data_IF_130147029001
#
_entry.id   IF_130147029001
#
_cell.length_a   1.000
_cell.length_b   1.000
_cell.length_c   1.000
_cell.angle_alpha   90.00
_cell.angle_beta   90.00
_cell.angle_gamma   90.00
#
_symmetry.space_group_name_H-M   'P 1'
#
loop_
_entity.id
_entity.type
_entity.pdbx_description
1 polymer ?
#
# COMPACT_ATOMS: atom_id res chain seq x y z
N UNK A 1 -44.08 -21.02 17.45
CA UNK A 1 -43.35 -20.64 18.58
C UNK A 1 -44.64 -19.36 19.22
N UNK A 2 -44.55 -19.87 20.54
CA UNK A 2 -45.51 -18.86 21.18
C UNK A 2 -44.56 -18.17 22.78
N UNK A 3 -44.90 -16.90 22.61
CA UNK A 3 -44.43 -15.80 23.94
C UNK A 3 -44.07 -16.87 24.78
N UNK A 4 -43.09 -16.81 25.65
CA UNK A 4 -43.06 -17.18 26.91
C UNK A 4 -43.55 -17.28 27.96
N UNK A 5 -44.60 -15.67 28.11
CA UNK A 5 -45.11 -15.42 28.34
C UNK A 5 -46.75 -15.73 27.98
N UNK A 6 -47.33 -16.19 26.65
CA UNK A 6 -49.01 -16.58 26.32
C UNK A 6 -49.25 -15.38 25.81
N UNK A 7 -48.85 -14.30 25.68
CA UNK A 7 -49.08 -13.63 25.61
C UNK A 7 -50.39 -13.00 24.55
N UNK A 8 -52.03 -12.70 24.87
CA UNK A 8 -52.52 -12.65 23.25
C UNK A 8 -52.12 -11.46 22.58
N UNK A 9 -52.10 -11.77 21.37
CA UNK A 9 -51.75 -10.66 20.27
C UNK A 9 -53.19 -10.26 19.41
N UNK A 10 -53.47 -9.50 18.77
CA UNK A 10 -54.68 -9.11 18.35
C UNK A 10 -53.65 -8.86 16.64
N UNK A 11 -54.34 -9.35 15.53
CA UNK A 11 -53.77 -8.82 14.58
C UNK A 11 -54.36 -8.41 13.57
N UNK A 12 -54.19 -7.38 13.07
CA UNK A 12 -55.39 -6.80 11.90
C UNK A 12 -55.40 -7.42 10.66
N UNK A 13 -56.54 -7.89 10.44
CA UNK A 13 -56.50 -8.55 8.95
C UNK A 13 -57.16 -7.58 8.26
N UNK A 14 -56.77 -8.08 7.07
CA UNK A 14 -58.10 -7.08 5.34
C UNK A 14 -58.75 -8.16 5.32
N UNK A 15 -60.44 -7.94 5.64
CA UNK A 15 -61.36 -8.46 5.59
C UNK A 15 -61.89 -8.61 4.31
N UNK A 16 -61.00 -8.31 3.29
CA UNK A 16 -61.23 -8.78 1.67
C UNK A 16 -60.46 -9.78 1.35
N UNK A 17 -59.76 -10.37 2.46
CA UNK A 17 -59.19 -11.45 2.30
C UNK A 17 -58.91 -12.68 2.86
N UNK A 18 -58.47 -13.64 2.46
CA UNK A 18 -58.98 -15.26 3.16
C UNK A 18 -57.67 -14.99 4.24
N UNK A 19 -57.74 -16.06 5.57
CA UNK A 19 -57.16 -15.97 6.71
C UNK A 19 -55.50 -16.31 6.35
N UNK A 20 -55.45 -17.21 4.96
CA UNK A 20 -54.25 -17.51 4.63
C UNK A 20 -53.83 -16.49 3.88
N UNK A 21 -54.13 -16.39 3.28
CA UNK A 21 -53.70 -14.50 2.09
C UNK A 21 -53.24 -13.48 3.16
N UNK A 22 -54.26 -13.79 3.76
CA UNK A 22 -53.68 -12.10 5.39
C UNK A 22 -52.31 -12.81 5.76
N UNK A 23 -52.11 -13.97 6.54
CA UNK A 23 -50.97 -14.26 7.17
C UNK A 23 -49.77 -14.72 5.56
N UNK A 24 -49.96 -14.90 4.43
CA UNK A 24 -48.73 -14.55 3.29
C UNK A 24 -48.77 -13.29 3.15
N UNK A 25 -49.27 -12.40 3.20
CA UNK A 25 -48.98 -10.65 3.08
C UNK A 25 -47.75 -10.53 4.33
N UNK A 26 -48.37 -11.12 5.44
CA UNK A 26 -47.62 -10.82 6.86
C UNK A 26 -45.72 -11.44 6.95
N UNK A 27 -45.85 -12.50 5.67
CA UNK A 27 -44.92 -13.10 5.72
C UNK A 27 -44.22 -12.37 4.30
N UNK A 28 -44.67 -12.19 3.51
CA UNK A 28 -44.40 -11.09 2.48
C UNK A 28 -43.51 -9.93 3.11
N UNK A 29 -44.25 -9.59 3.67
CA UNK A 29 -44.06 -7.93 4.91
C UNK A 29 -42.43 -8.33 5.33
N UNK A 30 -42.42 -9.48 6.04
CA UNK A 30 -41.36 -9.78 7.16
C UNK A 30 -40.17 -9.80 6.24
N UNK A 31 -40.37 -11.02 4.89
CA UNK A 31 -39.35 -10.81 3.86
C UNK A 31 -38.70 -9.70 3.30
N UNK A 32 -39.41 -8.47 2.62
CA UNK A 32 -39.09 -7.38 2.68
C UNK A 32 -38.03 -6.59 3.11
N UNK A 33 -38.78 -6.79 4.81
CA UNK A 33 -38.03 -5.97 5.46
C UNK A 33 -37.36 -6.29 6.13
N UNK A 34 -36.52 -7.66 6.27
CA UNK A 34 -36.02 -7.98 6.83
C UNK A 34 -34.97 -8.19 5.56
N UNK A 35 -34.95 -8.39 4.07
CA UNK A 35 -33.75 -8.24 3.43
C UNK A 35 -32.97 -6.72 2.77
N UNK A 36 -34.54 -6.05 3.26
CA UNK A 36 -34.48 -4.28 3.38
C UNK A 36 -32.94 -4.07 4.36
N UNK A 37 -33.41 -4.45 5.64
CA UNK A 37 -33.00 -4.20 6.84
C UNK A 37 -31.58 -4.20 6.92
N UNK A 38 -31.13 -5.45 5.85
CA UNK A 38 -29.77 -5.94 5.57
C UNK A 38 -28.81 -4.89 4.93
N UNK A 39 -29.28 -4.85 3.32
CA UNK A 39 -29.11 -3.65 2.82
C UNK A 39 -28.73 -2.55 3.40
N UNK A 40 -29.99 -2.02 4.09
CA UNK A 40 -30.02 -0.15 4.32
C UNK A 40 -28.77 -0.34 5.95
N UNK A 41 -28.46 -1.25 6.83
CA UNK A 41 -27.13 -1.75 7.45
C UNK A 41 -26.04 -1.40 6.70
N UNK A 42 -25.76 -2.44 5.54
CA UNK A 42 -24.39 -2.24 5.10
C UNK A 42 -24.48 -0.82 4.39
N UNK A 43 -25.13 -0.46 3.62
CA UNK A 43 -25.19 1.56 3.26
C UNK A 43 -24.90 2.41 4.57
N UNK A 44 -25.68 2.11 5.40
CA UNK A 44 -25.54 2.95 6.38
C UNK A 44 -23.79 2.90 6.91
N UNK A 45 -23.07 1.92 7.33
CA UNK A 45 -22.02 1.89 7.38
C UNK A 45 -21.07 2.00 6.55
N UNK A 46 -21.67 1.74 5.29
CA UNK A 46 -20.74 2.22 4.07
C UNK A 46 -20.63 4.28 3.85
N UNK A 47 -21.44 4.71 4.38
CA UNK A 47 -21.54 6.07 4.37
C UNK A 47 -21.49 6.37 5.76
N UNK A 48 -21.28 6.25 6.57
CA UNK A 48 -20.77 6.79 8.41
C UNK A 48 -19.16 5.89 7.82
N UNK A 49 -18.44 5.42 7.13
CA UNK A 49 -16.91 5.30 6.96
C UNK A 49 -16.59 6.54 5.56
N UNK A 50 -17.84 7.08 5.08
CA UNK A 50 -17.50 8.36 3.80
C UNK A 50 -17.39 9.45 4.32
N UNK A 51 -17.97 9.54 5.24
CA UNK A 51 -18.41 11.20 6.14
C UNK A 51 -17.31 10.85 7.37
N UNK A 52 -16.71 10.17 7.73
CA UNK A 52 -15.50 9.73 8.65
C UNK A 52 -14.52 10.32 7.78
N UNK A 53 -13.85 10.37 6.18
CA UNK A 53 -12.94 10.26 5.77
C UNK A 53 -13.17 11.77 5.18
N UNK A 54 -14.48 12.14 5.10
CA UNK A 54 -14.60 13.65 4.67
C UNK A 54 -14.06 14.31 5.43
N UNK A 55 -14.94 14.33 6.80
CA UNK A 55 -14.62 14.87 7.89
C UNK A 55 -13.17 14.61 8.57
N UNK A 56 -11.96 14.09 8.13
CA UNK A 56 -10.87 13.91 8.37
C UNK A 56 -10.02 15.19 7.27
N UNK A 57 -10.64 14.88 6.20
CA UNK A 57 -10.00 15.84 4.50
C UNK A 57 -10.50 17.38 5.13
N UNK A 58 -11.73 17.20 5.63
CA UNK A 58 -12.02 18.87 6.07
C UNK A 58 -10.98 19.64 6.83
N UNK A 59 -10.52 18.79 8.24
CA UNK A 59 -9.68 18.69 9.19
C UNK A 59 -8.69 19.25 8.54
N UNK A 60 -7.86 18.65 7.78
CA UNK A 60 -6.61 18.92 7.09
C UNK A 60 -6.80 19.62 6.30
N UNK A 61 -7.73 20.23 5.84
CA UNK A 61 -7.85 21.23 4.86
C UNK A 61 -7.95 22.69 5.25
N UNK A 62 -8.49 22.89 6.85
CA UNK A 62 -8.90 24.22 7.45
C UNK A 62 -7.57 23.69 7.78
N UNK A 63 -6.80 23.30 8.67
CA UNK A 63 -5.27 23.10 9.57
C UNK A 63 -3.88 23.81 8.84
N UNK A 64 -3.98 23.48 7.30
CA UNK A 64 -3.12 23.86 6.62
C UNK A 64 -3.64 24.73 4.85
N UNK A 65 -4.32 25.46 5.18
CA UNK A 65 -4.55 26.14 4.07
C UNK A 65 -3.73 27.10 3.08
N UNK A 66 -2.29 27.26 3.63
CA UNK A 66 -1.35 28.35 2.93
C UNK A 66 -0.24 27.11 2.53
N UNK A 67 -0.80 25.84 2.31
CA UNK A 67 0.66 25.11 2.33
C UNK A 67 0.26 24.49 0.68
N UNK A 68 0.25 24.95 -0.46
CA UNK A 68 0.60 24.21 -1.85
C UNK A 68 0.34 22.86 -1.90
N UNK A 69 1.90 22.29 -1.66
CA UNK A 69 1.80 20.98 -1.42
C UNK A 69 1.21 19.99 -0.61
N UNK A 70 0.65 20.40 0.75
CA UNK A 70 -0.67 19.87 1.28
C UNK A 70 -2.34 20.44 0.80
N UNK A 71 -2.29 21.16 -0.07
CA UNK A 71 -3.42 21.47 -1.05
C UNK A 71 -3.01 20.63 -2.29
N UNK A 72 -2.40 19.82 -2.93
CA UNK A 72 -1.91 19.24 -3.96
C UNK A 72 -2.29 17.51 -3.59
N UNK A 73 -1.71 17.32 -2.11
CA UNK A 73 -1.87 16.09 -1.68
C UNK A 73 -3.54 15.84 -0.94
N UNK A 74 -4.17 16.80 -0.83
CA UNK A 74 -5.50 16.78 -0.35
C UNK A 74 -6.70 16.66 -1.49
N UNK A 75 -6.07 17.40 -2.72
CA UNK A 75 -6.99 16.80 -4.31
C UNK A 75 -6.26 15.76 -4.97
N UNK A 76 -5.12 14.99 -4.64
CA UNK A 76 -4.99 13.39 -5.07
C UNK A 76 -6.23 12.53 -4.40
N UNK A 77 -5.91 13.08 -2.81
CA UNK A 77 -7.15 11.94 -2.16
C UNK A 77 -8.07 11.84 -2.49
N UNK A 78 -8.82 13.14 -2.86
CA UNK A 78 -10.12 13.39 -3.34
C UNK A 78 -10.61 12.95 -5.40
N UNK A 79 -9.17 13.15 -5.35
CA UNK A 79 -9.27 12.46 -7.20
C UNK A 79 -9.72 10.79 -6.61
N UNK A 80 -8.60 10.62 -5.93
CA UNK A 80 -8.13 8.87 -5.76
C UNK A 80 -9.07 8.61 -5.20
N UNK A 81 -10.18 8.90 -4.44
CA UNK A 81 -11.31 8.49 -3.75
C UNK A 81 -12.74 8.74 -4.74
N UNK A 82 -12.58 9.20 -6.10
CA UNK A 82 -13.45 9.42 -7.06
C UNK A 82 -14.77 10.54 -7.04
N UNK A 83 -14.32 11.57 -5.58
CA UNK A 83 -14.94 12.59 -5.07
C UNK A 83 -14.84 13.71 -5.64
N UNK A 84 -13.37 14.13 -6.49
CA UNK A 84 -12.92 15.15 -7.15
C UNK A 84 -13.30 14.85 -8.76
N UNK A 85 -13.72 15.59 -9.60
CA UNK A 85 -13.67 16.01 -10.91
C UNK A 85 -12.52 15.94 -11.20
N UNK A 86 -11.72 15.33 -12.07
CA UNK A 86 -10.51 15.36 -12.80
C UNK A 86 -10.43 16.54 -13.53
N UNK A 87 -9.81 17.59 -13.60
CA UNK A 87 -9.62 18.53 -14.62
C UNK A 87 -9.12 18.36 -15.58
N UNK A 88 -9.98 18.54 -16.51
CA UNK A 88 -9.28 18.49 -18.12
C UNK A 88 -8.67 19.07 -18.54
N UNK A 89 -8.30 20.11 -18.23
CA UNK A 89 -6.90 20.94 -18.72
C UNK A 89 -5.50 20.56 -17.50
N UNK A 90 -4.65 20.34 -18.61
CA UNK A 90 -2.86 20.15 -17.80
C UNK A 90 -2.72 21.48 -17.28
N UNK A 91 -3.01 21.53 -15.48
CA UNK A 91 -2.47 22.33 -14.52
C UNK A 91 -0.89 22.01 -15.00
N UNK A 92 -0.47 23.03 -15.78
CA UNK A 92 0.80 23.38 -16.52
C UNK A 92 1.55 22.14 -15.62
N UNK A 93 1.89 20.68 -16.12
CA UNK A 93 2.91 20.04 -15.55
C UNK A 93 3.80 20.65 -14.73
N UNK A 94 3.50 20.74 -13.16
CA UNK A 94 3.82 21.28 -12.37
C UNK A 94 5.07 20.50 -12.03
N UNK A 95 6.51 20.87 -13.36
CA UNK A 95 7.70 20.17 -13.44
C UNK A 95 8.06 18.92 -12.97
N UNK A 96 7.47 17.58 -13.25
CA UNK A 96 6.65 16.85 -12.19
C UNK A 96 8.42 16.47 -11.49
N UNK A 97 7.87 16.82 -10.29
CA UNK A 97 9.46 16.86 -9.54
C UNK A 97 10.12 16.12 -9.64
N UNK A 98 11.55 15.72 -10.50
CA UNK A 98 12.21 15.03 -11.00
C UNK A 98 12.58 13.94 -9.70
N UNK A 99 12.62 14.65 -8.42
CA UNK A 99 12.68 14.01 -7.15
C UNK A 99 11.44 12.86 -6.76
N UNK A 100 10.48 12.87 -7.24
CA UNK A 100 9.43 12.08 -6.53
C UNK A 100 9.96 10.73 -6.38
N UNK A 101 10.31 9.93 -7.75
CA UNK A 101 10.81 9.15 -8.51
C UNK A 101 12.24 9.11 -7.82
N UNK A 102 12.69 9.82 -6.94
CA UNK A 102 13.86 9.30 -6.82
C UNK A 102 14.21 8.65 -5.84
N UNK A 103 14.91 7.63 -6.02
CA UNK A 103 14.99 6.51 -4.54
C UNK A 103 16.82 7.07 -4.17
N UNK A 104 16.38 6.77 -2.80
CA UNK A 104 17.68 7.07 -1.66
C UNK A 104 19.02 6.44 -2.21
N UNK A 105 19.96 7.65 -2.18
CA UNK A 105 21.45 6.83 -2.43
C UNK A 105 21.98 6.93 -1.21
N UNK A 106 22.73 5.76 -0.79
CA UNK A 106 23.57 5.17 -0.16
C UNK A 106 25.13 4.73 -1.07
N UNK A 107 26.14 5.42 -0.12
CA UNK A 107 27.53 4.88 -0.43
C UNK A 107 27.97 4.13 0.61
N UNK A 108 28.25 2.45 -0.09
CA UNK A 108 28.63 1.30 1.07
C UNK A 108 30.35 1.71 1.18
N UNK A 109 30.63 1.54 2.66
CA UNK A 109 32.01 1.96 2.93
C UNK A 109 32.80 1.34 2.06
N UNK A 110 32.92 -0.01 1.21
CA UNK A 110 33.71 -0.10 -0.04
C UNK A 110 33.42 0.92 -1.05
N UNK A 111 32.32 2.18 -1.09
CA UNK A 111 32.46 3.26 -2.79
C UNK A 111 31.31 2.53 -3.59
N UNK A 112 30.29 1.49 -2.95
CA UNK A 112 30.07 0.91 -3.96
C UNK A 112 28.46 1.45 -3.91
N UNK A 113 27.29 1.69 -4.83
CA UNK A 113 26.65 2.86 -4.72
C UNK A 113 25.18 1.91 -4.93
N UNK A 114 24.27 1.95 -3.69
CA UNK A 114 23.37 1.12 -3.05
C UNK A 114 22.43 2.10 -3.17
N UNK A 115 20.72 1.87 -3.60
CA UNK A 115 19.97 2.71 -4.17
C UNK A 115 18.41 1.92 -3.41
N UNK A 116 17.63 3.01 -2.56
CA UNK A 116 16.58 2.45 -1.74
C UNK A 116 15.09 3.07 -2.38
N UNK A 117 14.37 1.93 -2.61
CA UNK A 117 13.45 2.19 -2.44
C UNK A 117 12.10 2.63 -1.84
N UNK A 118 11.52 3.89 -1.35
CA UNK A 118 10.81 3.79 -0.41
C UNK A 118 9.70 3.71 -0.48
N UNK A 119 8.92 3.26 -1.46
CA UNK A 119 7.75 3.70 -1.58
C UNK A 119 7.26 2.31 -2.94
N UNK A 120 6.37 1.96 -3.32
CA UNK A 120 5.67 0.85 -4.62
C UNK A 120 6.24 1.82 -5.84
N UNK A 121 6.07 3.24 -5.70
CA UNK A 121 6.09 3.56 -7.42
C UNK A 121 7.90 3.41 -7.20
N UNK A 122 8.56 4.07 -6.26
CA UNK A 122 10.33 4.06 -6.29
C UNK A 122 10.62 2.52 -6.62
N UNK A 123 10.12 1.25 -5.74
CA UNK A 123 10.58 0.15 -6.09
C UNK A 123 10.37 -0.15 -7.72
N UNK A 124 9.46 0.42 -8.37
CA UNK A 124 9.03 -0.08 -9.60
C UNK A 124 10.58 0.72 -10.68
N UNK A 125 10.26 1.87 -10.24
CA UNK A 125 11.09 2.50 -10.71
C UNK A 125 12.82 2.56 -10.98
N UNK A 126 13.48 2.11 -9.54
CA UNK A 126 14.20 1.71 -8.96
C UNK A 126 14.56 0.31 -9.63
N UNK A 127 13.55 -1.08 -9.77
CA UNK A 127 13.80 -2.16 -10.23
C UNK A 127 13.83 -2.27 -11.56
N UNK A 128 12.78 -1.69 -12.45
CA UNK A 128 12.84 -1.51 -14.14
C UNK A 128 12.80 -0.49 -14.47
N UNK A 129 13.63 0.59 -14.42
CA UNK A 129 14.15 1.39 -14.65
C UNK A 129 15.77 2.05 -14.61
N UNK A 130 15.67 2.19 -13.48
CA UNK A 130 17.02 2.77 -13.06
C UNK A 130 18.51 1.38 -13.02
N UNK A 131 17.74 0.01 -12.72
CA UNK A 131 18.79 -1.08 -12.79
C UNK A 131 19.15 -1.53 -13.88
N UNK A 132 20.19 -2.00 -14.02
CA UNK A 132 20.62 -2.91 -15.19
C UNK A 132 20.77 -4.47 -14.89
N UNK A 133 20.49 -4.93 -16.16
CA UNK A 133 20.57 -6.54 -15.79
C UNK A 133 21.56 -6.73 -15.08
N UNK A 134 23.14 -6.35 -14.66
CA UNK A 134 23.84 -7.23 -14.21
C UNK A 134 23.85 -6.81 -12.67
N UNK A 135 22.70 -5.35 -12.26
CA UNK A 135 22.73 -5.29 -10.63
C UNK A 135 22.00 -5.87 -9.86
N UNK A 136 22.78 -6.01 -8.51
CA UNK A 136 22.39 -7.03 -7.69
C UNK A 136 20.94 -6.58 -6.82
N UNK A 137 19.87 -7.30 -7.10
CA UNK A 137 18.46 -6.69 -5.98
C UNK A 137 18.35 -7.68 -4.56
N UNK A 138 17.84 -6.95 -3.95
CA UNK A 138 17.95 -7.52 -2.80
C UNK A 138 16.18 -7.03 -2.55
N UNK A 139 15.80 -7.85 -1.58
CA UNK A 139 13.90 -7.71 -0.52
C UNK A 139 14.20 -8.47 0.42
N UNK A 140 13.51 -8.17 1.66
CA UNK A 140 13.27 -9.27 2.97
C UNK A 140 12.15 -10.10 2.26
N UNK A 141 12.81 -11.67 2.61
CA UNK A 141 11.84 -12.85 1.98
C UNK A 141 10.30 -12.77 2.71
N UNK A 142 9.63 -12.88 2.02
CA UNK A 142 8.38 -13.04 2.45
C UNK A 142 7.68 -12.40 3.79
N UNK A 143 8.23 -11.11 3.70
CA UNK A 143 7.95 -9.46 4.23
C UNK A 143 8.09 -8.27 3.26
N UNK A 144 6.90 -7.22 3.62
CA UNK A 144 6.71 -6.36 2.86
C UNK A 144 7.79 -5.70 3.33
N UNK A 145 8.73 -4.92 2.11
CA UNK A 145 9.66 -3.88 2.23
C UNK A 145 9.86 -3.15 1.27
N UNK A 146 10.92 -2.35 1.05
CA UNK A 146 11.99 -1.67 0.30
C UNK A 146 12.63 -2.54 -0.69
N UNK A 147 12.70 -1.99 -1.96
CA UNK A 147 13.50 -2.66 -3.14
C UNK A 147 14.91 -2.11 -2.92
N UNK A 148 15.93 -2.76 -2.91
CA UNK A 148 17.58 -2.58 -2.74
C UNK A 148 18.24 -2.81 -4.16
N UNK A 149 18.81 -1.61 -4.42
CA UNK A 149 19.72 -2.49 -5.86
C UNK A 149 21.15 -2.17 -5.73
N UNK A 150 21.96 -2.54 -5.51
CA UNK A 150 23.63 -2.24 -5.47
C UNK A 150 23.65 -2.02 -6.89
N UNK A 151 24.36 -0.98 -7.36
CA UNK A 151 24.71 -0.83 -8.70
C UNK A 151 25.83 -1.52 -9.46
N UNK A 152 26.17 -2.69 -9.93
CA UNK A 152 27.82 -2.82 -10.90
C UNK A 152 28.61 -2.19 -10.74
N UNK A 153 29.88 -1.70 -10.76
CA UNK A 153 30.96 -1.32 -11.01
C UNK A 153 31.76 -1.55 -12.54
N UNK A 154 30.99 -2.49 -12.97
CA UNK A 154 31.81 -3.44 -14.17
C UNK A 154 32.20 -4.58 -14.19
N UNK A 155 32.58 -5.09 -15.09
CA UNK A 155 32.69 -6.63 -14.98
C UNK A 155 34.31 -7.35 -14.26
N UNK A 156 34.99 -6.24 -14.27
CA UNK A 156 36.40 -6.43 -13.49
C UNK A 156 36.24 -6.51 -11.75
N UNK A 157 35.15 -6.07 -11.26
CA UNK A 157 34.99 -6.19 -10.34
C UNK A 157 33.73 -6.90 -9.22
N UNK A 158 34.17 -7.96 -8.27
CA UNK A 158 33.75 -8.59 -7.84
C UNK A 158 32.68 -7.72 -6.81
N UNK A 159 31.17 -8.60 -6.12
CA UNK A 159 30.63 -7.55 -4.92
C UNK A 159 31.01 -7.96 -4.07
N UNK A 160 31.89 -7.19 -3.24
CA UNK A 160 32.08 -7.04 -1.74
C UNK A 160 31.61 -7.88 -0.88
N UNK A 161 31.47 -8.53 -0.29
CA UNK A 161 30.96 -8.88 1.12
C UNK A 161 30.61 -8.34 2.32
N UNK A 162 31.06 -7.03 1.96
CA UNK A 162 30.74 -5.86 3.38
C UNK A 162 29.81 -5.05 2.80
N UNK A 163 29.65 -4.88 1.25
CA UNK A 163 28.65 -3.71 0.50
C UNK A 163 27.48 -4.90 0.61
N UNK A 164 27.44 -6.23 -0.11
CA UNK A 164 26.22 -7.01 0.34
C UNK A 164 25.80 -6.88 1.94
N UNK A 165 26.51 -6.49 2.64
CA UNK A 165 25.66 -6.90 4.52
C UNK A 165 25.18 -5.96 4.63
N UNK A 166 25.99 -4.46 4.37
CA UNK A 166 25.24 -3.27 4.29
C UNK A 166 23.58 -3.38 3.82
N UNK A 167 23.79 -3.41 1.88
CA UNK A 167 22.86 -3.38 1.30
C UNK A 167 21.28 -4.45 2.23
N UNK A 168 22.04 -5.38 2.84
CA UNK A 168 21.09 -6.20 3.01
C UNK A 168 20.10 -5.71 4.62
N UNK A 169 21.16 -5.22 5.19
CA UNK A 169 20.97 -4.88 6.81
C UNK A 169 19.77 -3.39 6.27
N UNK A 170 19.90 -2.77 4.68
CA UNK A 170 19.10 -2.14 4.73
C UNK A 170 17.72 -2.55 3.79
N UNK A 171 17.99 -3.63 3.57
CA UNK A 171 16.80 -4.15 2.93
C UNK A 171 15.70 -4.81 4.20
N UNK A 172 16.80 -5.14 5.28
CA UNK A 172 15.81 -5.51 6.34
C UNK A 172 15.19 -4.17 7.39
N UNK A 173 16.17 -2.89 7.59
CA UNK A 173 15.36 -2.23 8.01
C UNK A 173 14.58 -1.21 7.10
N UNK A 174 14.47 -1.16 6.16
CA UNK A 174 13.13 -0.34 5.37
C UNK A 174 11.75 -1.84 5.31
N UNK A 175 12.34 -2.93 6.16
CA UNK A 175 11.32 -3.78 5.90
C UNK A 175 10.39 -4.06 7.04
N UNK A 176 8.90 -4.61 6.93
CA UNK A 176 8.05 -4.70 8.18
C UNK A 176 8.78 -5.14 9.40
N UNK A 177 9.99 -5.95 9.30
CA UNK A 177 10.86 -7.27 9.93
C UNK A 177 12.14 -6.02 10.72
N UNK A 178 11.74 -4.47 10.82
CA UNK A 178 12.26 -3.94 11.65
C UNK A 178 12.89 -3.94 12.42
N UNK A 179 11.99 -4.48 13.46
CA UNK A 179 12.10 -4.82 15.04
C UNK A 179 12.35 -6.30 14.91
N UNK A 180 12.13 -7.10 14.47
CA UNK A 180 13.15 -8.52 14.31
C UNK A 180 14.66 -8.43 14.66
N UNK A 181 14.53 -9.62 15.42
CA UNK A 181 16.13 -9.78 15.70
C UNK A 181 17.07 -10.40 14.36
N UNK A 182 16.34 -11.29 13.86
CA UNK A 182 17.37 -11.54 12.66
C UNK A 182 16.31 -11.88 11.48
N UNK A 183 16.35 -11.02 10.25
CA UNK A 183 15.69 -11.07 9.14
C UNK A 183 16.46 -11.76 8.02
N UNK A 184 15.40 -12.85 7.48
CA UNK A 184 16.26 -13.13 6.28
C UNK A 184 16.02 -12.08 4.68
N UNK A 185 17.11 -12.33 4.47
CA UNK A 185 17.04 -10.75 3.00
C UNK A 185 17.46 -12.25 1.72
N UNK A 186 16.51 -11.82 0.89
CA UNK A 186 17.04 -12.53 -1.05
C UNK A 186 17.93 -11.45 -1.71
N UNK A 187 18.61 -12.04 -2.23
CA UNK A 187 19.20 -11.27 -2.85
C UNK A 187 19.42 -12.32 -4.86
N UNK A 188 19.85 -11.13 -5.75
CA UNK A 188 19.86 -11.74 -6.89
C UNK A 188 20.20 -11.23 -7.65
N UNK A 189 20.78 -11.42 -9.09
CA UNK A 189 20.78 -10.52 -9.68
C UNK A 189 19.44 -10.00 -10.53
N UNK A 190 19.20 -8.45 -11.14
CA UNK A 190 18.43 -7.83 -11.72
C UNK A 190 17.56 -8.32 -12.93
N UNK A 191 18.42 -9.15 -13.49
CA UNK A 191 18.03 -9.90 -14.82
C UNK A 191 17.01 -10.90 -14.62
N UNK A 192 17.30 -11.44 -13.04
CA UNK A 192 16.20 -12.67 -12.91
C UNK A 192 14.92 -12.27 -11.99
N UNK A 193 14.60 -11.01 -12.11
CA UNK A 193 13.51 -10.01 -11.53
C UNK A 193 13.20 -9.63 -12.78
N UNK A 194 11.22 -9.98 -12.23
CA UNK A 194 10.14 -9.92 -13.49
C UNK A 194 9.13 -9.42 -13.03
N UNK A 195 8.31 -8.37 -13.65
CA UNK A 195 7.27 -7.68 -13.28
C UNK A 195 5.88 -8.43 -13.80
N UNK A 196 5.25 -9.44 -13.39
CA UNK A 196 3.92 -10.10 -13.72
C UNK A 196 2.89 -9.19 -14.90
N UNK A 197 2.62 -9.72 -15.54
CA UNK A 197 1.23 -8.87 -16.62
C UNK A 197 0.72 -8.50 -15.40
N UNK A 198 0.06 -6.94 -15.93
CA UNK A 198 -1.13 -6.43 -15.26
C UNK A 198 -1.03 -6.18 -13.33
N UNK A 199 0.62 -6.44 -12.72
CA UNK A 199 0.87 -5.97 -11.60
C UNK A 199 0.81 -4.95 -11.04
N UNK A 200 0.28 -4.60 -10.13
CA UNK A 200 0.26 -3.87 -8.52
C UNK A 200 1.95 -3.13 -8.50
N UNK A 201 2.63 -1.57 -8.73
CA UNK A 201 3.55 -1.23 -8.49
C UNK A 201 4.17 -1.77 -7.29
N UNK A 202 5.65 -2.51 -7.37
CA UNK A 202 6.14 -2.97 -6.33
C UNK A 202 6.33 -4.54 -6.55
N UNK A 203 5.26 -5.30 -6.83
CA UNK A 203 5.27 -6.93 -6.99
C UNK A 203 6.13 -7.28 -7.92
N UNK A 204 6.67 -7.91 -7.67
CA UNK A 204 8.09 -8.65 -8.44
C UNK A 204 7.80 -10.38 -8.12
N UNK A 205 8.25 -11.24 -9.13
CA UNK A 205 9.02 -12.04 -9.13
C UNK A 205 10.19 -12.55 -9.75
N UNK A 206 10.97 -13.15 -8.86
CA UNK A 206 12.21 -13.38 -8.91
C UNK A 206 13.04 -14.87 -8.74
N UNK A 207 13.87 -15.52 -9.58
CA UNK A 207 14.45 -16.48 -9.71
C UNK A 207 16.08 -16.33 -9.22
N UNK A 208 16.62 -18.01 -9.16
CA UNK A 208 17.96 -17.70 -8.60
C UNK A 208 18.61 -17.23 -7.32
N UNK A 209 17.94 -16.40 -6.70
CA UNK A 209 17.85 -16.09 -5.49
C UNK A 209 18.82 -16.75 -3.97
N UNK A 210 19.45 -16.44 -3.52
CA UNK A 210 20.26 -16.74 -2.31
C UNK A 210 20.03 -15.92 -1.07
N UNK A 211 19.63 -16.29 -0.14
CA UNK A 211 19.35 -15.80 1.33
C UNK A 211 20.52 -15.54 1.92
N UNK A 212 20.53 -14.25 2.72
CA UNK A 212 21.24 -13.98 3.74
C UNK A 212 20.41 -13.65 5.31
N UNK A 213 21.31 -14.52 6.03
CA UNK A 213 20.46 -13.97 7.70
C UNK A 213 21.05 -12.39 8.02
N UNK A 214 20.81 -11.47 8.33
CA UNK A 214 20.98 -10.22 8.76
C UNK A 214 20.15 -9.92 9.98
N UNK A 215 21.02 -9.72 11.03
CA UNK A 215 20.74 -8.79 12.43
C UNK A 215 20.75 -7.51 12.04
N UNK A 216 19.36 -6.67 12.05
CA UNK A 216 18.61 -5.45 11.81
C UNK A 216 20.41 -4.05 12.94
N UNK A 217 20.93 -3.55 12.32
CA UNK A 217 21.38 -2.73 12.91
C UNK A 217 21.38 -1.47 12.09
N UNK A 218 20.59 -0.67 13.76
CA UNK A 218 20.28 0.87 12.78
C UNK A 218 21.03 1.84 13.02
N UNK A 219 22.39 1.32 14.01
CA UNK A 219 23.26 2.54 14.09
C UNK A 219 24.59 2.25 13.04
N UNK A 220 24.78 1.44 12.16
CA UNK A 220 25.24 0.94 10.67
C UNK A 220 24.40 1.83 9.76
N UNK A 221 23.23 1.80 9.80
CA UNK A 221 22.46 2.57 8.84
C UNK A 221 22.56 4.32 8.91
N UNK A 222 22.21 4.57 10.07
CA UNK A 222 23.07 6.20 10.53
C UNK A 222 24.30 6.90 10.04
N UNK A 223 25.29 5.48 10.07
CA UNK A 223 26.56 5.66 9.78
C UNK A 223 27.15 5.72 8.00
N UNK A 224 26.11 5.05 7.65
CA UNK A 224 25.97 5.05 5.83
C UNK A 224 25.80 6.67 5.52
N UNK A 225 27.16 6.85 4.64
CA UNK A 225 26.70 8.12 3.77
C UNK A 225 25.44 8.05 2.56
N UNK A 226 24.53 8.99 3.67
CA UNK A 226 23.02 8.80 2.28
C UNK A 226 23.37 10.83 1.84
N UNK A 227 23.15 10.41 0.30
CA UNK A 227 23.51 11.55 -0.84
C UNK A 227 22.09 11.70 -1.26
N UNK A 228 21.82 12.67 -0.95
CA UNK A 228 19.95 13.42 -1.26
C UNK A 228 20.59 14.07 -2.51
N UNK A 229 19.69 13.34 -3.62
CA UNK A 229 19.79 13.85 -4.96
C UNK A 229 18.85 15.43 -4.63
N UNK A 230 19.68 16.14 -4.68
CA UNK A 230 19.07 17.96 -4.94
C UNK A 230 18.21 17.68 -6.26
#
# INVERSE_FOLDING_TARGET
YYSPRQENITIPLNDKLTPLENARLYFKKYRKTKDSYQIISEQLQSHQLKLARLTELQRLYEQEINSLPHLLKIYNKLTGLGWGKKVAAPLKKYKKDKNRLAPVKYISKDGWEIYVGKNNLQNDFLTFKLASGNDTWLHAKNIRGSHIIIKNKGDKQSLPLGTLIQAANLAAYFSKAKKDNKVLVDYTLKKYVKKPKNAKPGMVIYSHEKGLWIKVDPEEIRNLKKISQK
#
